data_IF_750460558595
#
_entry.id   IF_750460558595
#
_cell.length_a   1.000
_cell.length_b   1.000
_cell.length_c   1.000
_cell.angle_alpha   90.00
_cell.angle_beta   90.00
_cell.angle_gamma   90.00
#
_symmetry.space_group_name_H-M   'P 1'
#
loop_
_entity.id
_entity.type
_entity.pdbx_description
1 polymer ?
#
# COMPACT_ATOMS: atom_id res chain seq x y z
N UNK A 1 34.46 19.72 59.19
CA UNK A 1 33.89 18.07 58.97
C UNK A 1 33.67 17.83 57.21
N UNK A 2 34.54 17.87 56.55
CA UNK A 2 34.58 17.59 55.12
C UNK A 2 33.92 16.23 54.42
N UNK A 3 32.47 16.72 54.36
CA UNK A 3 31.71 15.71 53.55
C UNK A 3 32.12 15.46 52.48
N UNK A 4 32.10 14.30 52.24
CA UNK A 4 32.86 13.00 50.81
C UNK A 4 32.27 13.49 49.74
N UNK A 5 32.11 14.09 48.70
CA UNK A 5 31.11 14.39 47.86
C UNK A 5 30.95 13.74 46.39
N UNK A 6 32.50 12.76 46.91
CA UNK A 6 33.25 11.84 45.77
C UNK A 6 31.97 11.40 45.00
N UNK A 7 31.48 10.41 46.50
CA UNK A 7 30.48 9.14 45.62
C UNK A 7 28.93 9.55 45.11
N UNK A 8 28.37 10.81 45.97
CA UNK A 8 27.05 11.18 45.33
C UNK A 8 27.67 12.01 43.68
N UNK A 9 28.79 12.24 43.43
CA UNK A 9 28.85 12.38 41.82
C UNK A 9 28.94 11.18 41.04
N UNK A 10 29.73 10.18 41.57
CA UNK A 10 29.95 8.70 40.84
C UNK A 10 28.44 8.17 40.61
N UNK A 11 27.63 8.49 41.68
CA UNK A 11 26.63 7.82 41.80
C UNK A 11 25.13 8.54 40.94
N UNK A 12 25.59 10.18 40.26
CA UNK A 12 24.65 10.48 39.71
C UNK A 12 25.03 10.42 37.98
N UNK A 13 26.30 10.23 38.02
CA UNK A 13 27.13 9.89 36.18
C UNK A 13 26.59 8.64 36.65
N UNK A 14 26.21 7.40 37.24
CA UNK A 14 25.96 6.40 36.84
C UNK A 14 23.86 5.97 36.09
N UNK A 15 23.63 6.62 36.96
CA UNK A 15 22.11 7.22 36.94
C UNK A 15 21.67 7.95 35.40
N UNK A 16 22.41 8.88 35.20
CA UNK A 16 22.51 9.81 34.12
C UNK A 16 22.89 8.53 32.68
N UNK A 17 24.00 7.79 33.36
CA UNK A 17 24.65 7.07 31.91
C UNK A 17 23.61 6.01 31.81
N UNK A 18 22.96 5.53 32.89
CA UNK A 18 21.52 4.47 32.66
C UNK A 18 20.36 5.22 31.76
N UNK A 19 20.29 5.90 32.23
CA UNK A 19 18.91 7.38 31.79
C UNK A 19 19.28 7.57 30.23
N UNK A 20 20.55 8.06 29.67
CA UNK A 20 20.74 8.10 28.19
C UNK A 20 20.75 6.63 27.66
N UNK A 21 21.32 5.88 28.14
CA UNK A 21 21.65 4.39 27.64
C UNK A 21 20.22 3.88 27.27
N UNK A 22 19.27 4.01 27.74
CA UNK A 22 17.48 3.38 27.92
C UNK A 22 17.10 4.42 26.93
N UNK A 23 17.47 5.89 26.90
CA UNK A 23 16.42 6.39 26.22
C UNK A 23 17.17 6.31 24.36
N UNK A 24 18.43 5.98 24.20
CA UNK A 24 18.91 5.84 22.83
C UNK A 24 18.63 4.74 22.42
N UNK A 25 17.99 3.80 23.14
CA UNK A 25 17.71 2.42 22.82
C UNK A 25 16.63 2.45 22.42
N UNK A 26 15.63 3.15 22.96
CA UNK A 26 14.14 2.94 22.95
C UNK A 26 14.29 4.01 21.39
N UNK A 27 15.10 5.23 21.22
CA UNK A 27 14.53 5.74 19.72
C UNK A 27 15.10 4.86 18.60
N UNK A 28 16.61 4.00 18.71
CA UNK A 28 16.55 3.02 17.86
C UNK A 28 16.08 1.97 17.39
N UNK A 29 15.04 1.50 18.53
CA UNK A 29 14.19 0.29 18.37
C UNK A 29 13.02 0.60 17.68
N UNK A 30 12.27 1.96 18.11
CA UNK A 30 11.45 2.74 16.97
C UNK A 30 11.66 2.81 15.89
N UNK A 31 12.78 4.19 15.30
CA UNK A 31 13.45 4.11 14.35
C UNK A 31 13.40 2.20 13.51
N UNK A 32 14.24 1.11 13.69
CA UNK A 32 14.04 -0.15 13.36
C UNK A 32 12.46 -1.10 13.38
N UNK A 33 11.93 -0.13 14.13
CA UNK A 33 9.93 -1.04 13.90
C UNK A 33 9.58 -0.15 12.19
N UNK A 34 9.48 1.55 12.24
CA UNK A 34 9.02 1.60 11.34
C UNK A 34 9.72 1.66 9.94
N UNK A 35 10.94 1.09 10.19
CA UNK A 35 11.97 1.17 8.80
C UNK A 35 11.29 -0.64 8.38
N UNK A 36 11.15 -1.57 9.60
CA UNK A 36 10.66 -2.74 9.51
C UNK A 36 8.95 -2.73 8.58
N UNK A 37 8.32 -1.94 8.91
CA UNK A 37 6.98 -2.00 8.56
C UNK A 37 7.13 -1.36 6.96
N UNK A 38 7.74 -0.35 6.99
CA UNK A 38 8.08 0.23 5.31
C UNK A 38 8.39 -0.49 4.61
N UNK A 39 9.64 -1.57 5.10
CA UNK A 39 10.22 -2.69 4.11
C UNK A 39 8.73 -3.91 3.50
N UNK A 40 7.61 -4.01 4.25
CA UNK A 40 6.03 -4.89 4.25
C UNK A 40 5.81 -4.75 3.40
N UNK A 41 5.68 -2.82 3.57
CA UNK A 41 4.61 -1.76 2.81
C UNK A 41 5.33 -2.31 1.22
N UNK A 42 6.84 -1.79 0.80
CA UNK A 42 7.10 -1.78 -0.19
C UNK A 42 7.27 -3.14 -0.63
N UNK A 43 7.18 -4.60 -0.22
CA UNK A 43 6.71 -5.61 -1.05
C UNK A 43 5.32 -5.97 -1.06
N UNK A 44 4.37 -5.75 -0.23
CA UNK A 44 2.96 -5.18 -0.79
C UNK A 44 2.63 -4.55 -1.94
N UNK A 45 2.91 -3.47 -1.67
CA UNK A 45 3.15 -2.20 -3.08
C UNK A 45 3.65 -3.51 -4.26
N UNK A 46 4.83 -3.85 -4.59
CA UNK A 46 5.32 -4.60 -5.47
C UNK A 46 4.34 -5.83 -5.77
N UNK A 47 3.88 -6.67 -5.24
CA UNK A 47 3.12 -7.55 -5.62
C UNK A 47 1.44 -6.91 -5.96
N UNK A 48 1.35 -6.07 -5.61
CA UNK A 48 0.11 -5.23 -6.09
C UNK A 48 0.15 -4.58 -7.34
N UNK A 49 1.34 -4.01 -7.72
CA UNK A 49 1.59 -3.72 -8.93
C UNK A 49 1.87 -5.28 -10.02
N UNK A 50 2.37 -6.11 -9.90
CA UNK A 50 2.27 -7.50 -10.06
C UNK A 50 0.95 -7.93 -10.51
N UNK A 51 0.12 -7.98 -9.52
CA UNK A 51 -1.28 -8.71 -9.76
C UNK A 51 -2.25 -7.79 -10.83
N UNK A 52 -1.58 -6.15 -10.60
CA UNK A 52 -2.84 -5.26 -11.82
C UNK A 52 -1.63 -5.61 -13.02
N UNK A 53 -0.82 -5.53 -13.46
CA UNK A 53 -0.29 -6.02 -14.48
C UNK A 53 -0.83 -7.63 -15.29
N UNK A 54 -0.98 -8.12 -14.24
CA UNK A 54 -1.81 -9.71 -14.70
C UNK A 54 -3.19 -9.41 -15.00
N UNK A 55 -3.78 -8.70 -14.13
CA UNK A 55 -5.23 -7.75 -14.49
C UNK A 55 -5.15 -7.49 -16.01
N UNK A 56 -4.50 -6.80 -16.05
CA UNK A 56 -4.49 -5.88 -17.29
C UNK A 56 -3.57 -6.84 -18.55
N UNK A 57 -3.35 -7.77 -18.49
CA UNK A 57 -2.88 -8.96 -19.13
C UNK A 57 -4.36 -9.55 -20.01
N UNK A 58 -5.26 -9.81 -18.72
CA UNK A 58 -6.90 -10.48 -19.26
C UNK A 58 -7.41 -9.32 -20.00
N UNK A 59 -7.56 -7.97 -19.21
CA UNK A 59 -8.12 -7.11 -19.85
C UNK A 59 -7.90 -6.98 -21.27
N UNK A 60 -6.37 -6.93 -22.18
CA UNK A 60 -6.15 -6.91 -23.64
C UNK A 60 -6.80 -7.93 -23.83
N UNK A 61 -6.71 -9.71 -23.17
CA UNK A 61 -7.00 -10.69 -24.05
C UNK A 61 -8.66 -10.54 -24.30
N UNK A 62 -9.26 -9.62 -23.45
CA UNK A 62 -10.98 -9.78 -23.71
C UNK A 62 -11.52 -8.00 -24.03
N UNK A 63 -10.18 -7.28 -24.55
CA UNK A 63 -10.24 -6.51 -25.77
C UNK A 63 -10.07 -6.72 -27.05
N UNK A 64 -9.45 -7.83 -27.23
CA UNK A 64 -8.53 -8.39 -29.08
C UNK A 64 -9.91 -9.19 -28.55
N UNK A 65 -10.78 -9.58 -28.49
CA UNK A 65 -12.06 -10.28 -28.22
C UNK A 65 -13.21 -9.67 -28.66
N UNK A 66 -13.40 -8.56 -27.98
CA UNK A 66 -14.63 -7.27 -28.41
C UNK A 66 -14.38 -6.88 -29.36
N UNK A 67 -13.08 -6.53 -29.79
CA UNK A 67 -12.32 -5.78 -31.07
C UNK A 67 -12.77 -6.66 -32.38
N UNK A 68 -12.36 -7.92 -32.16
CA UNK A 68 -12.96 -8.83 -33.39
C UNK A 68 -15.07 -8.44 -33.43
N UNK A 69 -14.85 -9.17 -32.44
CA UNK A 69 -16.73 -9.00 -32.51
C UNK A 69 -17.64 -7.76 -32.48
N UNK A 70 -16.81 -6.77 -32.43
CA UNK A 70 -17.21 -5.07 -32.65
C UNK A 70 -18.25 -5.15 -31.44
N UNK A 71 -17.70 -5.50 -30.25
CA UNK A 71 -18.44 -5.54 -28.89
C UNK A 71 -17.55 -3.97 -28.46
N UNK A 72 -17.86 -3.00 -27.63
CA UNK A 72 -17.88 -1.75 -26.99
C UNK A 72 -16.84 -1.83 -26.15
N UNK A 73 -15.75 -1.34 -25.82
CA UNK A 73 -14.72 -1.58 -24.35
C UNK A 73 -16.20 -1.65 -23.20
N UNK A 74 -16.59 -0.07 -23.30
CA UNK A 74 -16.90 0.22 -22.04
C UNK A 74 -18.62 -0.30 -21.91
N UNK A 75 -18.50 -1.01 -20.57
CA UNK A 75 -19.62 -2.12 -20.15
C UNK A 75 -20.07 -1.61 -18.80
N UNK A 76 -20.84 -0.56 -18.30
CA UNK A 76 -20.75 -0.06 -17.72
C UNK A 76 -21.59 -1.01 -16.24
N UNK A 77 -22.99 -1.51 -16.89
CA UNK A 77 -23.02 -2.72 -15.91
C UNK A 77 -22.39 -3.51 -14.93
N UNK A 78 -21.64 -3.45 -16.09
CA UNK A 78 -20.55 -5.16 -15.72
C UNK A 78 -19.29 -3.98 -14.57
N UNK A 79 -19.37 -3.34 -15.11
CA UNK A 79 -18.03 -2.68 -14.05
C UNK A 79 -19.11 -2.35 -12.51
N UNK A 80 -20.14 -1.80 -12.49
CA UNK A 80 -21.08 -1.48 -11.34
C UNK A 80 -20.71 -2.90 -10.48
N UNK A 81 -21.14 -4.03 -11.21
CA UNK A 81 -20.94 -5.73 -10.16
C UNK A 81 -19.65 -5.60 -10.01
N UNK A 82 -18.73 -5.32 -10.43
CA UNK A 82 -17.31 -5.54 -9.68
C UNK A 82 -17.23 -4.43 -8.76
N UNK A 83 -17.77 -3.37 -8.76
CA UNK A 83 -17.29 -2.34 -7.87
C UNK A 83 -18.26 -2.25 -6.39
N UNK A 84 -19.44 -3.23 -6.55
CA UNK A 84 -20.28 -3.89 -5.56
C UNK A 84 -19.92 -4.36 -4.92
N UNK A 85 -19.03 -5.74 -5.55
CA UNK A 85 -17.94 -6.78 -4.68
C UNK A 85 -17.02 -6.08 -4.02
N UNK A 86 -16.32 -5.49 -4.61
CA UNK A 86 -15.31 -4.80 -4.01
C UNK A 86 -15.67 -4.10 -2.99
N UNK A 87 -16.20 -3.52 -2.87
CA UNK A 87 -16.84 -2.35 -1.78
C UNK A 87 -17.20 -3.72 -0.56
N UNK A 88 -18.09 -4.47 -0.96
CA UNK A 88 -18.05 -5.48 -0.26
C UNK A 88 -16.83 -5.99 1.10
N UNK A 89 -15.81 -6.82 -0.58
CA UNK A 89 -14.62 -7.42 0.04
C UNK A 89 -13.53 -6.39 1.15
N UNK A 90 -13.55 -4.88 0.21
CA UNK A 90 -13.09 -4.03 1.03
C UNK A 90 -13.32 -3.07 2.53
N UNK A 91 -14.77 -3.58 3.01
CA UNK A 91 -15.27 -3.16 4.10
C UNK A 91 -14.70 -4.74 4.99
N UNK A 92 -14.34 -5.81 4.68
CA UNK A 92 -13.69 -6.56 5.41
C UNK A 92 -12.34 -6.37 6.43
N UNK A 93 -11.80 -5.63 4.99
CA UNK A 93 -10.13 -5.34 5.18
C UNK A 93 -10.47 -4.00 6.21
N UNK A 94 -11.05 -3.16 6.38
CA UNK A 94 -11.56 -1.90 6.87
C UNK A 94 -11.35 -1.08 5.89
N UNK A 95 -11.53 -0.98 4.59
CA UNK A 95 -11.03 0.26 4.11
C UNK A 95 -12.49 0.87 3.40
N UNK A 96 -12.38 2.27 3.41
CA UNK A 96 -13.89 2.76 3.07
C UNK A 96 -14.18 2.29 1.77
N UNK A 97 -15.57 2.77 1.62
CA UNK A 97 -16.13 2.48 0.32
C UNK A 97 -15.77 3.63 -0.80
N UNK A 98 -15.33 4.98 -0.50
CA UNK A 98 -14.76 6.01 -1.38
C UNK A 98 -13.53 5.60 -2.25
N UNK A 99 -12.42 4.83 -0.83
CA UNK A 99 -11.38 4.65 -1.27
C UNK A 99 -11.68 3.66 -2.75
N UNK A 100 -12.03 2.61 -1.81
CA UNK A 100 -12.66 1.73 -3.06
C UNK A 100 -12.73 1.63 -4.43
N UNK A 101 -13.68 2.74 -4.35
CA UNK A 101 -14.38 3.12 -5.55
C UNK A 101 -13.52 3.81 -6.48
N UNK A 102 -12.72 4.95 -5.69
CA UNK A 102 -11.32 5.73 -6.51
C UNK A 102 -10.23 5.18 -7.17
N UNK A 103 -10.34 3.72 -5.89
CA UNK A 103 -9.14 2.99 -6.81
C UNK A 103 -9.35 1.93 -7.57
N UNK A 104 -10.35 1.22 -7.67
CA UNK A 104 -10.75 0.64 -9.00
C UNK A 104 -11.37 1.47 -10.03
N UNK A 105 -12.25 3.11 -10.10
CA UNK A 105 -12.69 3.62 -11.23
C UNK A 105 -10.84 4.32 -11.81
N UNK A 106 -9.54 4.22 -11.32
CA UNK A 106 -8.46 4.64 -12.14
C UNK A 106 -8.50 3.44 -12.34
N UNK A 107 -7.87 1.71 -11.54
CA UNK A 107 -7.47 0.87 -12.50
C UNK A 107 -8.59 0.63 -14.01
N UNK A 108 -9.80 0.88 -13.81
CA UNK A 108 -11.14 0.27 -14.76
C UNK A 108 -10.10 0.96 -15.92
N UNK A 109 -9.97 2.65 -15.57
CA UNK A 109 -9.64 3.70 -16.96
C UNK A 109 -8.59 3.29 -17.38
N UNK A 110 -7.67 2.54 -17.08
CA UNK A 110 -6.36 2.15 -17.52
C UNK A 110 -7.25 0.77 -18.05
N UNK A 111 -7.92 0.27 -18.05
CA UNK A 111 -8.21 -0.96 -18.61
C UNK A 111 -9.28 -1.09 -19.90
N UNK A 112 -9.94 0.34 -19.85
CA UNK A 112 -11.02 0.83 -20.88
C UNK A 112 -9.16 1.60 -21.71
N UNK A 113 -8.59 2.49 -21.43
CA UNK A 113 -7.49 2.88 -22.77
C UNK A 113 -6.90 1.75 -23.33
N UNK A 114 -6.66 0.41 -22.45
CA UNK A 114 -5.56 -0.62 -23.13
C UNK A 114 -7.27 -1.18 -23.98
N UNK A 115 -7.89 -1.06 -23.88
CA UNK A 115 -9.15 -1.75 -24.95
C UNK A 115 -9.41 -1.07 -25.90
N UNK A 116 -9.32 0.50 -26.19
CA UNK A 116 -9.38 1.38 -26.43
C UNK A 116 -8.44 1.71 -27.75
N UNK A 117 -7.21 1.56 -27.03
CA UNK A 117 -5.89 1.09 -28.44
C UNK A 117 -5.58 0.35 -29.70
N UNK A 118 -6.79 -0.64 -28.84
CA UNK A 118 -7.50 -2.13 -29.80
C UNK A 118 -8.10 -1.98 -30.72
N UNK A 119 -9.08 -0.48 -30.78
CA UNK A 119 -10.41 -0.11 -32.00
C UNK A 119 -9.44 0.02 -32.87
N UNK A 120 -8.27 0.71 -32.06
CA UNK A 120 -7.27 1.32 -33.49
C UNK A 120 -6.63 1.21 -34.31
N UNK A 121 -6.87 0.82 -35.47
CA UNK A 121 -5.94 -0.12 -36.38
C UNK A 121 -4.56 0.44 -36.72
N UNK A 122 -3.36 -0.07 -36.42
CA UNK A 122 -1.96 0.53 -37.10
C UNK A 122 -2.06 0.44 -38.46
#
# INVERSE_FOLDING_TARGET
MKINYLGFNLFAALVITSATTQAQNNNKLKDTTIALNRKKIDSIDREMIELLGQREKCVKEIGIYKAKNNIPPLQAARFQEVLDNAIKAGAKENLSPEFITEFLNAVHKESLRIEEDLKSPQ
#
